data_IF_253885699842
#
_entry.id   IF_253885699842
#
_cell.length_a   1.000
_cell.length_b   1.000
_cell.length_c   1.000
_cell.angle_alpha   90.00
_cell.angle_beta   90.00
_cell.angle_gamma   90.00
#
_symmetry.space_group_name_H-M   'P 1'
#
loop_
_entity.id
_entity.type
_entity.pdbx_description
1 polymer ?
#
# COMPACT_ATOMS: atom_id res chain seq x y z
N UNK A 1 3.71 41.72 -13.21
CA UNK A 1 2.20 40.56 -13.41
C UNK A 1 2.14 40.14 -14.72
N UNK A 2 3.36 39.97 -15.57
CA UNK A 2 3.35 39.51 -16.97
C UNK A 2 4.11 38.48 -17.41
N UNK A 3 4.37 37.68 -16.90
CA UNK A 3 5.08 36.66 -16.75
C UNK A 3 4.18 34.91 -16.20
N UNK A 4 3.30 35.07 -16.13
CA UNK A 4 2.17 33.71 -15.48
C UNK A 4 1.52 33.40 -16.44
N UNK A 5 1.05 34.63 -17.54
CA UNK A 5 -0.04 34.54 -18.36
C UNK A 5 0.45 33.59 -19.76
N UNK A 6 2.19 33.43 -20.24
CA UNK A 6 2.58 32.94 -21.47
C UNK A 6 2.52 31.33 -21.01
N UNK A 7 2.86 30.92 -20.01
CA UNK A 7 3.18 29.18 -19.99
C UNK A 7 1.29 28.93 -19.82
N UNK A 8 -0.02 29.31 -19.66
CA UNK A 8 -1.22 28.85 -19.92
C UNK A 8 -1.58 28.91 -21.09
N UNK A 9 -0.88 29.07 -22.13
CA UNK A 9 -1.69 28.73 -23.23
C UNK A 9 -0.87 28.30 -24.05
N UNK A 10 0.00 27.96 -23.62
CA UNK A 10 0.77 26.50 -24.47
C UNK A 10 -0.07 25.17 -23.79
N UNK A 11 -0.83 24.88 -22.75
CA UNK A 11 -1.44 23.68 -22.26
C UNK A 11 -2.89 24.13 -22.66
N UNK A 12 -3.55 24.55 -23.35
CA UNK A 12 -4.87 24.72 -23.35
C UNK A 12 -5.34 23.94 -24.26
N UNK A 13 -5.67 22.58 -23.49
CA UNK A 13 -5.71 20.83 -24.44
C UNK A 13 -7.21 21.67 -24.21
N UNK A 14 -8.18 21.26 -24.76
CA UNK A 14 -9.90 20.76 -25.13
C UNK A 14 -9.27 19.24 -24.48
N UNK A 15 -10.15 18.97 -23.01
CA UNK A 15 -10.12 17.45 -22.87
C UNK A 15 -10.36 16.73 -24.17
N UNK A 16 -9.39 15.97 -24.84
CA UNK A 16 -9.48 15.36 -25.70
C UNK A 16 -9.74 13.91 -25.33
N UNK A 17 -11.20 13.37 -25.77
CA UNK A 17 -11.27 12.17 -25.14
C UNK A 17 -10.40 11.22 -25.76
N UNK A 18 -9.84 11.09 -26.72
CA UNK A 18 -8.40 9.79 -26.88
C UNK A 18 -7.51 10.10 -26.06
N UNK A 19 -7.08 11.46 -25.17
CA UNK A 19 -6.48 10.92 -24.31
C UNK A 19 -6.45 10.32 -22.68
N UNK A 20 -8.05 11.06 -22.53
CA UNK A 20 -8.82 10.01 -21.60
C UNK A 20 -8.94 8.59 -21.21
N UNK A 21 -9.23 8.35 -22.85
CA UNK A 21 -9.79 7.03 -23.01
C UNK A 21 -8.23 6.26 -22.99
N UNK A 22 -7.21 7.05 -23.52
CA UNK A 22 -5.70 6.22 -23.21
C UNK A 22 -5.59 6.13 -21.60
N UNK A 23 -5.74 6.90 -20.91
CA UNK A 23 -5.61 6.90 -19.52
C UNK A 23 -6.68 5.96 -18.72
N UNK A 24 -7.53 5.47 -19.18
CA UNK A 24 -8.44 4.66 -19.00
C UNK A 24 -8.08 3.31 -19.50
N UNK A 25 -7.35 2.80 -20.82
CA UNK A 25 -7.06 1.76 -20.93
C UNK A 25 -5.68 1.22 -20.68
N UNK A 26 -4.90 2.33 -20.39
CA UNK A 26 -3.38 1.90 -19.91
C UNK A 26 -4.04 1.53 -18.53
N UNK A 27 -5.05 2.11 -17.50
CA UNK A 27 -5.21 1.12 -16.20
C UNK A 27 -5.61 -0.22 -16.21
N UNK A 28 -6.52 -0.41 -17.15
CA UNK A 28 -6.74 -2.06 -17.62
C UNK A 28 -5.61 -2.72 -18.16
N UNK A 29 -4.41 -2.13 -18.95
CA UNK A 29 -3.49 -2.71 -19.20
C UNK A 29 -2.79 -3.43 -17.76
N UNK A 30 -2.73 -1.78 -16.89
CA UNK A 30 -1.73 -2.08 -15.88
C UNK A 30 -2.46 -3.26 -14.46
N UNK A 31 -3.48 -3.16 -14.67
CA UNK A 31 -4.29 -3.92 -13.91
C UNK A 31 -4.29 -5.24 -14.06
N UNK A 32 -3.64 -6.18 -15.29
CA UNK A 32 -3.47 -7.21 -16.41
C UNK A 32 -2.35 -7.61 -16.40
N UNK A 33 -1.31 -6.64 -15.78
CA UNK A 33 -0.26 -7.35 -15.59
C UNK A 33 0.21 -7.15 -14.07
N UNK A 34 0.31 -8.50 -13.38
CA UNK A 34 0.19 -8.76 -11.99
C UNK A 34 1.59 -7.87 -11.39
N UNK A 35 2.23 -7.76 -11.27
CA UNK A 35 3.16 -7.14 -10.70
C UNK A 35 3.41 -5.68 -10.86
N UNK A 36 3.04 -4.84 -11.75
CA UNK A 36 2.37 -3.56 -12.16
C UNK A 36 1.02 -3.26 -11.82
N UNK A 37 0.09 -4.16 -11.55
CA UNK A 37 -1.16 -3.47 -10.88
C UNK A 37 -0.96 -2.56 -9.53
N UNK A 38 0.08 -2.38 -9.24
CA UNK A 38 0.65 -1.88 -8.09
C UNK A 38 0.20 -0.14 -8.37
N UNK A 39 0.86 -0.03 -9.48
CA UNK A 39 0.76 1.33 -9.88
C UNK A 39 -0.38 1.71 -10.99
N UNK A 40 -1.46 1.05 -11.46
CA UNK A 40 -2.85 1.31 -11.66
C UNK A 40 -3.47 2.27 -11.95
N UNK A 41 -3.63 2.22 -10.29
CA UNK A 41 -4.25 3.67 -9.80
C UNK A 41 -3.67 5.21 -10.47
N UNK A 42 -2.58 4.94 -10.84
CA UNK A 42 -1.82 6.42 -11.01
C UNK A 42 -2.20 7.02 -12.79
N UNK A 43 -2.52 6.56 -13.75
CA UNK A 43 -3.24 6.90 -14.66
C UNK A 43 -5.12 7.19 -14.75
N UNK A 44 -5.79 6.87 -13.90
CA UNK A 44 -6.94 7.19 -13.18
C UNK A 44 -6.63 8.67 -12.14
N UNK A 45 -5.68 8.50 -11.18
CA UNK A 45 -5.74 9.99 -10.35
C UNK A 45 -5.07 11.12 -11.20
N UNK A 46 -4.11 10.67 -12.27
CA UNK A 46 -3.78 11.87 -13.18
C UNK A 46 -5.07 12.35 -13.71
N UNK A 47 -6.03 11.03 -14.29
CA UNK A 47 -7.17 11.43 -15.34
C UNK A 47 -8.09 12.71 -14.00
N UNK A 48 -8.54 11.95 -13.08
CA UNK A 48 -9.34 12.98 -11.98
C UNK A 48 -8.57 14.30 -11.83
N UNK A 49 -7.71 14.40 -11.87
CA UNK A 49 -6.56 16.02 -11.67
C UNK A 49 -6.84 16.84 -12.90
N UNK A 50 -6.39 15.88 -14.34
CA UNK A 50 -6.58 16.74 -15.49
C UNK A 50 -7.86 17.07 -16.04
N UNK A 51 -9.58 16.35 -15.93
CA UNK A 51 -10.57 16.29 -16.37
C UNK A 51 -11.98 16.16 -15.17
N UNK A 52 -11.41 16.48 -14.15
CA UNK A 52 -11.96 16.47 -12.91
C UNK A 52 -12.95 15.28 -12.52
N UNK A 53 -13.74 15.39 -11.92
CA UNK A 53 -14.25 14.61 -11.06
C UNK A 53 -15.50 13.64 -11.42
N UNK A 54 -16.34 14.29 -11.98
CA UNK A 54 -17.32 13.95 -13.13
C UNK A 54 -17.08 13.19 -14.24
N UNK A 55 -16.36 13.30 -15.10
CA UNK A 55 -15.79 13.02 -16.02
C UNK A 55 -15.12 11.81 -16.00
N UNK A 56 -13.70 11.64 -15.27
CA UNK A 56 -13.26 10.37 -15.06
C UNK A 56 -14.20 9.57 -13.96
N UNK A 57 -14.71 9.81 -13.06
CA UNK A 57 -16.02 8.83 -12.50
C UNK A 57 -17.07 8.08 -13.53
N UNK A 58 -17.52 8.50 -14.75
CA UNK A 58 -18.31 8.36 -15.54
C UNK A 58 -17.80 7.26 -16.43
N UNK A 59 -16.49 7.57 -16.78
CA UNK A 59 -15.58 7.08 -17.51
C UNK A 59 -15.17 5.95 -17.12
N UNK A 60 -14.64 5.73 -15.74
CA UNK A 60 -14.34 4.77 -14.32
C UNK A 60 -15.75 3.65 -14.62
N UNK A 61 -16.70 3.95 -14.28
CA UNK A 61 -18.19 3.20 -14.21
C UNK A 61 -18.36 2.72 -15.55
N UNK A 62 -18.06 3.33 -16.49
CA UNK A 62 -18.52 2.70 -17.63
C UNK A 62 -17.15 1.05 -18.25
N UNK A 63 -16.11 1.76 -17.94
CA UNK A 63 -15.28 0.94 -17.80
C UNK A 63 -15.30 -0.35 -16.93
N UNK A 64 -15.63 0.12 -16.10
CA UNK A 64 -15.82 -1.04 -14.89
C UNK A 64 -16.78 -1.92 -15.35
N UNK A 65 -18.11 -1.10 -16.08
CA UNK A 65 -19.42 -1.91 -16.27
C UNK A 65 -18.81 -3.23 -17.50
N UNK A 66 -17.81 -2.08 -18.42
CA UNK A 66 -17.55 -3.27 -19.70
C UNK A 66 -16.29 -4.67 -19.22
N UNK A 67 -15.72 -3.94 -18.62
CA UNK A 67 -14.45 -5.30 -17.84
C UNK A 67 -15.89 -6.40 -17.11
N UNK A 68 -16.70 -5.91 -16.47
CA UNK A 68 -17.84 -7.27 -15.42
C UNK A 68 -18.68 -7.41 -16.74
N UNK A 69 -19.29 -7.43 -17.91
CA UNK A 69 -19.80 -7.42 -18.95
C UNK A 69 -19.36 -8.33 -19.82
N UNK A 70 -18.08 -8.22 -19.96
CA UNK A 70 -16.94 -8.84 -20.61
C UNK A 70 -16.35 -10.40 -19.89
N UNK A 71 -16.38 -10.39 -18.69
CA UNK A 71 -16.29 -11.14 -17.21
C UNK A 71 -17.81 -12.16 -17.64
N UNK A 72 -18.72 -12.37 -17.86
CA UNK A 72 -19.67 -12.74 -18.10
C UNK A 72 -19.42 -13.55 -19.15
N UNK A 73 -19.79 -12.23 -20.67
CA UNK A 73 -20.05 -12.91 -21.84
C UNK A 73 -19.07 -13.67 -22.60
N UNK A 74 -17.56 -13.64 -21.99
CA UNK A 74 -16.55 -14.24 -22.68
C UNK A 74 -15.56 -15.31 -22.15
N UNK A 75 -16.22 -16.11 -22.52
CA UNK A 75 -15.77 -17.93 -21.95
C UNK A 75 -14.08 -17.75 -21.72
N UNK A 76 -13.14 -17.53 -20.43
CA UNK A 76 -11.81 -17.54 -20.02
C UNK A 76 -11.43 -16.08 -19.81
N UNK A 77 -12.26 -14.98 -20.03
CA UNK A 77 -11.83 -13.46 -19.26
C UNK A 77 -11.62 -13.24 -17.81
N UNK A 78 -10.85 -13.14 -17.08
CA UNK A 78 -10.65 -13.59 -15.47
C UNK A 78 -11.45 -12.23 -15.26
N UNK A 79 -12.48 -12.92 -14.32
CA UNK A 79 -13.06 -11.62 -13.46
C UNK A 79 -11.96 -10.78 -12.06
N UNK A 80 -10.87 -11.20 -12.06
CA UNK A 80 -9.83 -11.52 -11.43
C UNK A 80 -9.59 -9.29 -11.83
N UNK A 81 -9.65 -9.24 -12.97
CA UNK A 81 -9.35 -8.37 -13.94
C UNK A 81 -10.37 -6.98 -13.21
N UNK A 82 -11.96 -7.30 -13.99
CA UNK A 82 -12.67 -6.48 -13.27
C UNK A 82 -12.63 -6.11 -11.28
N UNK A 83 -12.35 -6.42 -10.97
CA UNK A 83 -12.00 -6.62 -9.07
C UNK A 83 -10.72 -5.84 -8.97
N UNK A 84 -9.18 -5.89 -9.95
CA UNK A 84 -8.25 -4.84 -9.65
C UNK A 84 -8.28 -3.92 -10.23
N UNK A 85 -9.14 -3.68 -10.90
CA UNK A 85 -9.80 -2.05 -11.68
C UNK A 85 -10.76 -1.59 -10.96
N UNK A 86 -11.43 -1.96 -9.98
CA UNK A 86 -12.09 -1.71 -9.20
C UNK A 86 -11.51 -0.92 -7.73
N UNK A 87 -10.32 -1.79 -7.33
CA UNK A 87 -9.53 -1.04 -6.75
C UNK A 87 -8.33 -0.32 -7.03
N UNK A 88 -8.01 -0.19 -8.02
CA UNK A 88 -7.79 0.42 -9.12
C UNK A 88 -8.35 2.11 -8.85
N UNK A 89 -9.48 1.86 -9.27
CA UNK A 89 -10.52 3.11 -9.14
C UNK A 89 -10.71 3.76 -7.74
N UNK A 90 -11.06 2.95 -6.87
CA UNK A 90 -11.13 3.61 -5.59
C UNK A 90 -9.04 4.06 -4.87
N UNK A 91 -8.54 3.51 -5.29
CA UNK A 91 -7.01 3.94 -4.95
C UNK A 91 -7.29 5.53 -5.56
N UNK A 92 -7.05 5.55 -6.93
CA UNK A 92 -7.55 6.82 -7.74
C UNK A 92 -7.88 7.53 -7.47
N UNK A 93 -9.30 7.45 -7.02
CA UNK A 93 -10.20 8.60 -6.29
C UNK A 93 -9.46 8.64 -4.77
N UNK A 94 -9.15 8.07 -3.74
CA UNK A 94 -8.78 8.71 -2.72
C UNK A 94 -7.37 9.41 -2.98
N UNK A 95 -6.43 9.08 -4.00
CA UNK A 95 -5.43 10.22 -4.51
C UNK A 95 -5.85 11.36 -4.21
N UNK A 96 -6.82 11.75 -5.42
CA UNK A 96 -7.32 12.63 -6.24
C UNK A 96 -7.89 13.38 -5.13
N UNK A 97 -8.94 12.71 -4.21
CA UNK A 97 -9.24 13.66 -3.31
C UNK A 97 -8.26 14.10 -2.11
N UNK A 98 -7.09 13.34 -1.75
CA UNK A 98 -5.94 14.43 -1.24
C UNK A 98 -5.55 15.48 -1.85
N UNK A 99 -5.65 15.13 -2.97
CA UNK A 99 -5.11 16.43 -4.31
C UNK A 99 -6.13 17.54 -3.69
N UNK A 100 -7.31 17.20 -4.37
CA UNK A 100 -7.87 18.17 -4.30
C UNK A 100 -8.69 18.90 -3.08
N UNK A 101 -8.76 18.14 -1.97
CA UNK A 101 -8.89 18.78 -1.12
C UNK A 101 -7.40 19.86 -0.69
N UNK A 102 -6.87 19.73 -1.10
CA UNK A 102 -4.79 20.40 -0.02
C UNK A 102 -5.10 19.67 0.99
N UNK A 103 -4.93 18.58 1.37
CA UNK A 103 -4.93 17.80 2.51
C UNK A 103 -3.13 17.54 2.47
N UNK A 104 -2.49 17.25 3.88
CA UNK A 104 -1.65 16.84 3.54
C UNK A 104 -1.00 15.61 3.44
N UNK A 105 -0.27 15.02 2.49
CA UNK A 105 0.05 13.56 1.98
C UNK A 105 -0.36 12.76 3.12
N UNK A 106 0.31 12.80 4.32
CA UNK A 106 0.31 11.79 5.64
C UNK A 106 -0.90 11.59 5.56
N UNK A 107 -1.28 13.02 6.38
CA UNK A 107 -2.60 12.77 6.82
C UNK A 107 -3.60 12.32 6.21
N UNK A 108 -3.46 12.66 4.59
CA UNK A 108 -4.40 12.08 3.39
C UNK A 108 -4.39 10.50 3.39
N UNK A 109 -2.80 10.05 3.42
CA UNK A 109 -2.90 8.63 3.88
C UNK A 109 -3.60 8.16 4.85
N UNK A 110 -3.29 8.86 6.13
CA UNK A 110 -3.97 8.15 7.33
C UNK A 110 -5.47 7.69 7.23
N UNK A 111 -5.65 8.85 7.09
CA UNK A 111 -8.07 8.80 6.63
C UNK A 111 -8.14 7.84 5.82
N UNK A 112 -7.35 7.87 4.54
CA UNK A 112 -7.60 7.25 3.14
C UNK A 112 -7.42 5.27 4.04
N UNK A 113 -6.30 5.70 4.87
CA UNK A 113 -5.83 3.82 5.19
C UNK A 113 -6.81 3.31 6.43
N UNK A 114 -7.62 4.75 7.37
CA UNK A 114 -8.52 4.18 7.94
C UNK A 114 -9.64 3.61 7.30
N UNK A 115 -10.32 4.57 6.38
CA UNK A 115 -11.43 4.13 5.28
C UNK A 115 -10.93 2.92 4.71
N UNK A 116 -9.95 2.74 4.02
CA UNK A 116 -9.91 1.04 3.90
C UNK A 116 -9.42 -0.10 4.60
N UNK A 117 -9.02 0.42 5.82
CA UNK A 117 -9.59 -0.86 6.83
C UNK A 117 -10.77 -1.20 7.08
N UNK A 118 -12.24 -0.11 7.10
CA UNK A 118 -13.89 0.02 7.01
C UNK A 118 -13.86 -0.61 5.94
N UNK A 119 -13.51 -0.39 4.91
CA UNK A 119 -14.29 -1.24 3.29
C UNK A 119 -13.24 -2.63 3.06
N UNK A 120 -12.09 -2.63 3.69
CA UNK A 120 -11.36 -4.34 3.74
C UNK A 120 -12.58 -5.23 4.67
N UNK A 121 -12.23 -4.61 5.79
CA UNK A 121 -13.33 -5.41 7.34
C UNK A 121 -14.32 -6.00 6.46
N UNK A 122 -15.43 -4.78 6.41
CA UNK A 122 -17.08 -5.22 5.43
C UNK A 122 -16.64 -5.86 4.53
N UNK A 123 -15.85 -5.81 3.59
CA UNK A 123 -15.86 -7.01 2.40
C UNK A 123 -15.26 -8.39 2.63
N UNK A 124 -14.80 -8.50 4.15
CA UNK A 124 -14.76 -9.68 4.37
C UNK A 124 -15.90 -9.97 4.83
N UNK A 125 -16.66 -9.73 5.57
CA UNK A 125 -17.69 -10.04 6.42
C UNK A 125 -19.02 -10.48 5.42
N UNK A 126 -18.90 -9.91 4.60
CA UNK A 126 -19.95 -9.38 2.90
C UNK A 126 -19.61 -11.07 2.64
N UNK A 127 -18.18 -11.08 1.73
CA UNK A 127 -17.61 -11.89 1.46
C UNK A 127 -18.30 -13.54 2.19
N UNK A 128 -17.57 -13.76 3.18
CA UNK A 128 -17.92 -14.72 4.43
C UNK A 128 -19.33 -15.01 4.62
N UNK A 129 -20.24 -13.72 4.59
CA UNK A 129 -21.80 -14.39 4.60
C UNK A 129 -22.18 -14.61 3.46
N UNK A 130 -21.94 -13.90 1.58
CA UNK A 130 -22.69 -14.32 1.27
C UNK A 130 -22.23 -15.21 -0.29
N UNK A 131 -20.60 -15.34 -0.09
CA UNK A 131 -19.69 -16.92 -0.78
C UNK A 131 -20.47 -18.02 -0.52
N UNK A 132 -20.79 -18.71 -1.72
CA UNK A 132 -21.24 -20.40 -1.02
C UNK A 132 -20.25 -21.34 -0.71
N UNK A 133 -18.94 -20.95 -0.98
CA UNK A 133 -17.76 -21.72 -0.54
C UNK A 133 -17.12 -20.89 0.49
N UNK A 134 -16.82 -21.38 1.40
CA UNK A 134 -15.72 -20.35 2.83
C UNK A 134 -14.49 -20.30 2.22
N UNK A 135 -14.33 -18.95 2.72
CA UNK A 135 -13.27 -18.35 2.57
C UNK A 135 -11.65 -18.93 2.98
N UNK A 136 -12.08 -19.27 3.82
CA UNK A 136 -10.77 -20.93 4.85
C UNK A 136 -10.71 -21.63 3.66
N UNK A 137 -11.81 -22.58 3.27
CA UNK A 137 -11.85 -23.39 2.17
C UNK A 137 -11.07 -23.13 1.07
N UNK A 138 -11.13 -22.04 0.49
CA UNK A 138 -10.49 -21.23 -0.96
C UNK A 138 -8.83 -21.40 -0.41
N UNK A 139 -8.68 -20.84 0.66
CA UNK A 139 -6.99 -20.58 0.79
C UNK A 139 -6.67 -22.31 1.48
N UNK A 140 -7.55 -22.88 1.85
CA UNK A 140 -6.74 -23.98 1.94
C UNK A 140 -6.44 -25.04 0.98
N UNK A 141 -7.42 -24.72 -0.05
CA UNK A 141 -7.32 -25.16 -1.64
C UNK A 141 -5.59 -24.62 -1.89
N UNK A 142 -5.74 -23.14 -2.01
CA UNK A 142 -4.61 -22.81 -2.49
C UNK A 142 -3.23 -23.21 -1.42
N UNK A 143 -3.32 -23.28 -0.81
CA UNK A 143 -1.99 -23.25 0.33
C UNK A 143 -1.69 -24.84 -0.08
N UNK A 144 -2.89 -26.23 0.00
CA UNK A 144 -2.05 -27.44 -0.11
C UNK A 144 -1.70 -27.67 -1.88
N UNK A 145 -2.35 -26.89 -2.72
CA UNK A 145 -2.02 -26.93 -4.04
C UNK A 145 -0.44 -26.25 -4.05
N UNK A 146 -0.16 -25.02 -3.54
CA UNK A 146 1.35 -24.56 -3.57
C UNK A 146 1.93 -25.19 -3.24
N UNK A 147 1.51 -26.14 -1.59
CA UNK A 147 2.77 -26.95 -1.04
C UNK A 147 3.02 -28.47 -1.98
N UNK A 148 2.11 -28.68 -2.51
CA UNK A 148 2.40 -30.25 -3.46
C UNK A 148 3.24 -29.48 -4.55
N UNK A 149 3.17 -28.62 -4.94
CA UNK A 149 4.50 -28.09 -6.15
C UNK A 149 5.50 -28.05 -5.48
N UNK A 150 5.73 -26.96 -4.17
CA UNK A 150 6.81 -27.13 -3.39
C UNK A 150 7.87 -28.36 -3.43
N UNK A 151 6.88 -29.64 -3.05
CA UNK A 151 7.08 -30.86 -3.05
C UNK A 151 7.73 -31.47 -4.54
N UNK A 152 7.15 -31.05 -5.31
CA UNK A 152 7.67 -31.41 -6.36
C UNK A 152 8.79 -31.06 -6.85
N UNK A 153 8.81 -29.87 -6.99
CA UNK A 153 10.56 -29.12 -6.80
C UNK A 153 11.36 -29.58 -5.93
N UNK A 154 11.31 -29.80 -5.33
CA UNK A 154 12.39 -30.24 -4.27
C UNK A 154 12.86 -31.86 -4.50
N UNK A 155 12.31 -32.63 -4.88
CA UNK A 155 12.43 -33.68 -5.32
C UNK A 155 13.47 -33.52 -6.28
N UNK A 156 13.21 -32.68 -7.46
CA UNK A 156 14.54 -32.70 -8.18
C UNK A 156 15.72 -32.54 -7.93
N UNK A 157 15.69 -31.62 -6.68
CA UNK A 157 17.12 -30.37 -6.04
C UNK A 157 17.79 -31.54 -4.68
N UNK A 158 18.56 -32.15 -5.27
CA UNK A 158 19.46 -32.88 -4.36
C UNK A 158 20.56 -32.79 -3.56
N UNK A 159 20.52 -31.44 -3.44
CA UNK A 159 21.95 -31.08 -2.55
C UNK A 159 21.49 -30.14 -1.10
N UNK A 160 20.48 -30.19 -0.29
CA UNK A 160 19.81 -29.87 0.86
C UNK A 160 20.56 -30.28 1.85
N UNK A 161 21.36 -30.03 2.94
CA UNK A 161 21.63 -30.12 4.55
C UNK A 161 20.49 -30.59 5.25
N UNK A 162 20.34 -31.56 5.84
CA UNK A 162 19.55 -32.36 6.53
C UNK A 162 19.13 -31.69 7.49
N UNK A 163 19.61 -30.34 8.24
CA UNK A 163 18.49 -29.91 8.65
C UNK A 163 17.56 -28.89 8.23
N UNK A 164 18.14 -28.17 6.87
CA UNK A 164 17.26 -27.48 6.19
C UNK A 164 15.96 -28.66 5.60
N UNK A 165 16.23 -29.68 5.30
CA UNK A 165 15.82 -31.07 4.72
C UNK A 165 14.27 -30.73 5.74
N UNK A 166 14.67 -31.04 7.40
CA UNK A 166 13.76 -31.05 8.07
C UNK A 166 12.82 -29.95 8.31
N UNK A 167 13.66 -28.80 8.37
CA UNK A 167 12.22 -27.62 8.71
C UNK A 167 11.72 -27.81 7.91
N UNK A 168 12.08 -28.03 6.18
CA UNK A 168 11.12 -27.67 5.03
C UNK A 168 10.19 -28.53 5.42
N UNK A 169 10.36 -30.13 5.67
CA UNK A 169 9.38 -30.95 5.75
C UNK A 169 8.44 -30.85 6.36
N UNK A 170 8.68 -30.09 7.65
CA UNK A 170 7.94 -29.68 9.13
C UNK A 170 6.79 -28.78 8.35
N UNK A 171 7.33 -27.57 7.90
CA UNK A 171 6.83 -26.62 7.03
C UNK A 171 5.19 -27.25 6.11
N UNK A 172 5.88 -28.21 5.49
CA UNK A 172 5.25 -28.78 4.30
C UNK A 172 3.88 -29.62 4.50
N UNK A 173 4.30 -30.61 5.81
CA UNK A 173 3.42 -31.25 6.29
C UNK A 173 2.28 -30.88 7.18
N UNK A 174 2.52 -29.11 7.62
CA UNK A 174 1.48 -28.67 8.46
C UNK A 174 0.70 -27.17 7.41
N UNK A 175 0.07 -27.93 6.40
CA UNK A 175 -0.98 -26.90 5.85
C UNK A 175 -2.15 -26.41 6.03
N UNK A 176 -2.64 -26.93 7.15
CA UNK A 176 -4.12 -26.36 8.16
C UNK A 176 -3.26 -25.48 8.88
N UNK A 177 -2.05 -25.45 9.81
CA UNK A 177 -1.45 -24.51 10.51
C UNK A 177 -1.33 -23.21 9.80
N UNK A 178 -0.59 -23.55 8.59
CA UNK A 178 -0.49 -22.29 7.36
C UNK A 178 -2.10 -21.90 7.10
N UNK A 179 -2.81 -22.51 6.93
CA UNK A 179 -3.93 -21.94 6.27
C UNK A 179 -4.77 -20.70 7.61
N UNK A 180 -4.95 -21.21 8.65
CA UNK A 180 -5.08 -20.64 10.23
C UNK A 180 -4.74 -19.42 10.20
N UNK A 181 -3.62 -19.34 9.96
CA UNK A 181 -2.61 -18.21 10.41
C UNK A 181 -2.82 -17.29 9.35
N UNK A 182 -2.74 -17.55 7.83
CA UNK A 182 -3.13 -16.78 6.72
C UNK A 182 -4.63 -16.75 6.91
N UNK A 183 -5.35 -17.03 6.88
CA UNK A 183 -7.26 -16.75 7.61
C UNK A 183 -6.95 -16.20 8.74
N UNK A 184 -6.60 -15.76 9.62
CA UNK A 184 -6.78 -15.24 10.85
C UNK A 184 -5.82 -13.64 10.81
N UNK A 185 -4.99 -13.61 9.59
CA UNK A 185 -4.15 -12.34 9.29
C UNK A 185 -4.56 -11.96 8.47
N UNK A 186 -6.12 -11.85 7.67
CA UNK A 186 -5.98 -11.41 6.53
C UNK A 186 -6.51 -9.66 6.57
N UNK A 187 -6.79 -9.87 7.58
CA UNK A 187 -7.42 -8.75 7.94
C UNK A 187 -6.18 -7.21 7.70
N UNK A 188 -4.87 -7.87 7.92
CA UNK A 188 -4.04 -7.14 8.66
C UNK A 188 -2.95 -7.13 6.82
N UNK A 189 -2.82 -8.38 6.18
CA UNK A 189 -2.79 -8.35 4.68
C UNK A 189 -3.19 -7.75 3.99
N UNK A 190 -4.99 -7.73 3.88
CA UNK A 190 -5.65 -6.71 2.66
C UNK A 190 -5.41 -5.42 2.68
N UNK A 191 -5.08 -4.99 4.23
CA UNK A 191 -5.22 -3.49 4.40
C UNK A 191 -3.62 -3.17 4.18
N UNK A 192 -1.93 -3.98 4.71
CA UNK A 192 -1.41 -3.84 4.41
C UNK A 192 -0.91 -3.61 2.81
N UNK A 193 -1.31 -4.66 1.83
CA UNK A 193 -1.69 -4.44 0.64
C UNK A 193 -2.23 -3.17 -0.40
N UNK A 194 -2.99 -2.69 0.81
CA UNK A 194 -3.93 -1.70 0.29
C UNK A 194 -3.33 -0.09 0.36
N UNK A 195 -2.85 -0.42 1.27
CA UNK A 195 -2.15 0.64 1.99
C UNK A 195 -0.81 0.89 1.70
N UNK A 196 -0.13 0.11 0.99
CA UNK A 196 1.05 0.08 0.44
C UNK A 196 0.82 0.66 -1.06
N UNK A 197 -0.29 0.00 -1.81
CA UNK A 197 -1.03 0.32 -3.41
C UNK A 197 -1.18 1.87 -3.25
N UNK A 198 -1.94 2.33 -1.87
CA UNK A 198 -2.79 3.75 -1.71
C UNK A 198 -1.15 4.53 -2.02
N UNK A 199 -0.09 3.97 -1.08
CA UNK A 199 0.75 5.18 -0.79
C UNK A 199 2.18 5.07 -2.23
N UNK A 200 2.27 4.14 -2.88
CA UNK A 200 2.86 4.15 -4.13
C UNK A 200 2.09 4.76 -5.16
N UNK A 201 0.57 5.26 -5.24
CA UNK A 201 -0.31 5.42 -6.19
C UNK A 201 0.18 7.25 -5.80
N UNK A 202 -0.20 7.19 -4.97
CA UNK A 202 0.18 9.02 -3.93
C UNK A 202 1.49 9.24 -4.24
N UNK A 203 2.29 8.47 -4.44
CA UNK A 203 3.91 8.54 -4.44
C UNK A 203 4.02 9.08 -5.92
N UNK A 204 3.90 7.90 -6.81
CA UNK A 204 4.07 8.40 -8.58
C UNK A 204 3.38 9.27 -9.08
N UNK A 205 1.91 9.78 -8.26
CA UNK A 205 1.17 10.77 -8.67
C UNK A 205 1.74 12.38 -8.22
N UNK A 206 2.74 12.21 -7.07
CA UNK A 206 3.31 13.74 -7.04
C UNK A 206 4.81 14.07 -7.64
N UNK A 207 5.25 12.59 -7.84
CA UNK A 207 6.42 12.57 -8.60
C UNK A 207 6.45 13.11 -9.73
N UNK A 208 5.03 13.05 -10.51
CA UNK A 208 4.91 13.12 -11.71
C UNK A 208 3.80 14.90 -11.85
N UNK A 209 3.80 15.50 -10.51
CA UNK A 209 3.18 16.34 -10.26
C UNK A 209 2.90 17.50 -11.88
N UNK A 210 4.01 17.69 -12.90
CA UNK A 210 4.09 18.05 -12.97
C UNK A 210 3.29 18.09 -14.44
N UNK A 211 2.45 16.98 -14.24
CA UNK A 211 1.45 17.18 -15.96
C UNK A 211 0.36 17.54 -15.46
N UNK A 212 0.02 17.56 -13.78
CA UNK A 212 -1.38 18.05 -13.79
C UNK A 212 -1.13 19.27 -12.82
N UNK A 213 -0.25 19.64 -12.46
CA UNK A 213 0.24 20.49 -11.63
C UNK A 213 -0.56 22.22 -11.48
N UNK A 214 -0.26 22.34 -12.95
CA UNK A 214 -0.95 23.58 -13.95
C UNK A 214 -2.59 23.57 -13.54
N UNK A 215 -3.25 22.69 -13.41
CA UNK A 215 -4.98 22.13 -13.42
C UNK A 215 -5.39 22.64 -11.50
N UNK A 216 -4.15 22.05 -10.85
CA UNK A 216 -4.76 22.43 -9.48
C UNK A 216 -3.52 22.26 -8.44
N UNK A 217 -4.40 23.14 -7.79
CA UNK A 217 -3.24 24.13 -6.75
C UNK A 217 -2.85 23.16 -5.46
N UNK A 218 -1.73 22.61 -5.47
CA UNK A 218 -1.67 21.40 -4.44
C UNK A 218 -0.31 21.99 -3.15
N UNK A 219 -0.61 22.23 -2.20
CA UNK A 219 0.44 23.02 -1.77
C UNK A 219 1.54 22.11 -1.15
N UNK A 220 1.54 20.86 -1.30
CA UNK A 220 2.61 20.20 -0.88
C UNK A 220 3.34 19.22 -1.98
N UNK A 221 4.70 18.93 -1.57
CA UNK A 221 5.33 17.79 -2.37
C UNK A 221 5.38 16.79 -2.10
N UNK A 222 6.40 15.83 -2.73
CA UNK A 222 6.97 14.64 -2.62
C UNK A 222 7.71 14.28 -1.28
N UNK A 223 8.38 15.62 -0.85
CA UNK A 223 9.20 15.33 0.42
C UNK A 223 8.08 15.09 1.30
N UNK A 224 7.10 16.05 1.36
CA UNK A 224 6.23 15.67 2.34
C UNK A 224 5.29 14.57 2.79
N UNK A 225 5.46 13.93 1.96
CA UNK A 225 4.92 12.35 1.75
C UNK A 225 6.17 11.55 2.23
N UNK A 226 7.82 11.41 2.16
CA UNK A 226 8.63 10.97 2.61
C UNK A 226 8.75 11.50 3.76
N UNK A 227 8.30 12.28 4.66
CA UNK A 227 8.60 12.58 5.80
C UNK A 227 7.22 12.41 6.42
N UNK A 228 7.53 11.06 6.82
CA UNK A 228 6.10 10.31 7.18
C UNK A 228 6.24 10.43 9.18
N UNK A 229 5.13 11.01 9.36
CA UNK A 229 4.63 11.04 10.98
C UNK A 229 3.27 10.40 11.35
N UNK A 230 3.55 9.49 11.75
CA UNK A 230 2.01 8.66 12.68
C UNK A 230 1.53 9.97 13.66
N UNK A 231 0.47 10.35 13.75
CA UNK A 231 -0.46 11.46 14.57
C UNK A 231 0.04 10.32 16.25
N UNK A 232 0.01 11.44 17.14
CA UNK A 232 0.53 10.90 18.21
C UNK A 232 -0.39 10.30 19.18
N UNK A 233 -1.98 10.48 18.63
CA UNK A 233 -3.04 9.57 19.22
C UNK A 233 -2.87 8.14 18.77
N UNK A 234 -2.04 7.63 18.46
CA UNK A 234 -2.08 6.27 17.36
C UNK A 234 -1.29 5.26 18.75
N UNK A 235 -0.95 6.26 19.46
CA UNK A 235 -0.22 5.44 20.96
C UNK A 235 -1.40 4.64 21.48
N UNK A 236 -2.67 5.37 21.87
CA UNK A 236 -3.45 4.60 22.36
C UNK A 236 -4.21 3.82 21.72
N UNK A 237 -4.37 3.31 20.02
CA UNK A 237 -4.80 2.19 19.84
C UNK A 237 -3.78 0.90 19.63
N UNK A 238 -2.55 1.38 19.72
CA UNK A 238 -1.36 0.48 20.04
C UNK A 238 -1.01 0.31 21.52
N UNK A 239 -1.51 0.74 22.25
CA UNK A 239 -1.59 -0.17 23.77
C UNK A 239 -2.79 -0.90 23.68
N UNK A 240 -4.12 -0.74 23.35
CA UNK A 240 -4.68 -1.22 22.90
C UNK A 240 -4.91 -2.89 22.52
N UNK A 241 -4.48 -2.90 21.30
CA UNK A 241 -4.09 -3.67 20.75
C UNK A 241 -2.89 -4.81 21.16
N UNK A 242 -1.78 -4.07 22.03
CA UNK A 242 -1.01 -5.05 23.05
C UNK A 242 -1.80 -5.43 24.30
N UNK A 243 -2.71 -4.95 24.55
CA UNK A 243 -3.58 -5.06 25.57
C UNK A 243 -4.48 -6.34 25.25
N UNK A 244 -5.15 -6.39 24.19
CA UNK A 244 -6.35 -7.62 23.65
C UNK A 244 -5.40 -8.80 23.18
N UNK A 245 -3.69 -8.74 22.70
CA UNK A 245 -3.41 -9.86 22.40
C UNK A 245 -2.59 -10.65 23.44
N UNK A 246 -1.47 -9.50 24.19
CA UNK A 246 -1.34 -10.44 25.71
C UNK A 246 -2.30 -10.66 26.36
N UNK A 247 -3.75 -9.77 26.88
CA UNK A 247 -4.83 -10.63 27.84
C UNK A 247 -5.55 -11.42 27.20
N UNK A 248 -5.42 -12.05 26.26
CA UNK A 248 -5.91 -13.32 25.82
C UNK A 248 -5.79 -14.59 26.39
N UNK A 249 -4.17 -14.67 26.77
CA UNK A 249 -3.51 -15.13 27.93
C UNK A 249 -4.18 -15.29 29.13
N UNK A 250 -4.68 -14.57 29.54
CA UNK A 250 -5.20 -13.45 30.70
C UNK A 250 -6.65 -13.95 31.25
N UNK A 251 -7.48 -14.32 29.92
CA UNK A 251 -9.11 -14.66 30.45
C UNK A 251 -10.21 -13.76 29.68
N UNK A 252 -9.27 -12.49 28.52
CA UNK A 252 -10.04 -12.20 27.73
C UNK A 252 -10.72 -13.26 26.82
N UNK A 253 -11.98 -12.70 26.00
CA UNK A 253 -12.81 -13.07 25.53
C UNK A 253 -12.04 -13.71 24.34
N UNK A 254 -13.12 -15.04 24.14
CA UNK A 254 -12.12 -15.54 22.67
C UNK A 254 -11.75 -14.60 21.58
N UNK A 255 -10.87 -14.56 20.67
CA UNK A 255 -10.66 -13.92 19.22
C UNK A 255 -10.25 -12.54 19.54
N UNK A 256 -9.85 -12.19 20.71
CA UNK A 256 -9.12 -11.17 21.45
C UNK A 256 -7.61 -10.94 20.81
N UNK A 257 -6.94 -11.70 21.04
CA UNK A 257 -5.63 -12.11 20.21
C UNK A 257 -5.85 -11.90 19.18
N UNK A 258 -6.73 -12.77 18.35
CA UNK A 258 -6.63 -12.52 16.45
C UNK A 258 -6.69 -10.86 16.24
N UNK A 259 -8.01 -9.65 16.89
CA UNK A 259 -8.17 -8.80 17.09
C UNK A 259 -7.04 -7.99 17.62
N UNK A 260 -5.89 -8.42 18.23
CA UNK A 260 -5.28 -7.76 18.73
C UNK A 260 -4.09 -7.51 18.14
N UNK A 261 -3.74 -9.13 17.36
CA UNK A 261 -2.59 -8.84 16.58
C UNK A 261 -2.72 -8.12 15.11
N UNK A 262 -4.07 -8.28 14.53
CA UNK A 262 -3.99 -7.21 13.44
C UNK A 262 -4.06 -6.36 13.56
N UNK A 263 -4.83 -6.06 14.84
CA UNK A 263 -4.79 -4.56 15.14
C UNK A 263 -3.62 -3.77 14.79
N UNK A 264 -2.52 -4.92 15.83
CA UNK A 264 -1.05 -4.01 15.65
C UNK A 264 -0.22 -4.13 14.73
N UNK A 265 -0.30 -5.26 14.06
CA UNK A 265 0.35 -5.18 12.29
C UNK A 265 0.05 -4.07 11.76
N UNK A 266 -1.50 -3.54 11.35
CA UNK A 266 -2.15 -2.73 10.70
C UNK A 266 -1.29 -1.26 11.03
N UNK A 267 -1.18 -1.31 12.98
CA UNK A 267 -0.59 -0.07 13.14
C UNK A 267 0.95 -0.10 12.99
N UNK A 268 1.59 -1.72 12.68
CA UNK A 268 3.11 -1.29 12.18
C UNK A 268 2.85 -1.32 10.73
N UNK A 269 2.25 -0.95 10.18
CA UNK A 269 2.15 -0.35 8.82
C UNK A 269 2.70 1.31 9.23
N UNK A 270 1.88 1.78 9.67
CA UNK A 270 2.10 3.01 9.97
C UNK A 270 3.33 3.25 10.60
N UNK A 271 3.65 3.06 11.47
CA UNK A 271 5.26 2.76 12.22
C UNK A 271 6.36 2.54 11.11
N UNK A 272 5.89 1.54 10.08
CA UNK A 272 7.08 1.05 9.60
C UNK A 272 7.08 2.59 8.71
N UNK A 273 6.84 2.86 7.97
CA UNK A 273 6.50 3.92 7.00
C UNK A 273 7.22 5.03 7.69
N UNK A 274 6.64 5.53 8.87
CA UNK A 274 7.79 6.28 9.98
C UNK A 274 8.88 6.43 9.62
N UNK A 275 9.41 4.90 10.33
CA UNK A 275 10.82 4.62 10.59
C UNK A 275 11.28 4.50 8.95
N UNK A 276 10.67 4.21 8.26
CA UNK A 276 11.47 3.98 7.09
C UNK A 276 11.57 5.89 6.26
N UNK A 277 11.17 6.77 6.87
CA UNK A 277 11.09 8.10 6.93
C UNK A 277 12.65 8.48 7.52
N UNK A 278 12.69 8.53 8.72
CA UNK A 278 13.91 8.30 9.58
C UNK A 278 15.06 7.97 9.55
N UNK A 279 14.89 6.75 8.77
CA UNK A 279 16.29 5.79 8.04
C UNK A 279 16.31 6.44 6.57
N UNK A 280 15.69 7.29 5.74
CA UNK A 280 16.09 7.67 4.83
C UNK A 280 16.67 9.28 4.83
N UNK A 281 16.47 9.90 6.01
CA UNK A 281 16.74 10.90 6.58
C UNK A 281 18.21 10.93 7.27
N UNK A 282 18.62 9.44 7.93
CA UNK A 282 19.69 8.81 8.28
C UNK A 282 20.65 8.85 7.25
N UNK A 283 20.08 7.82 6.60
CA UNK A 283 20.84 8.02 4.88
C UNK A 283 21.41 9.22 4.44
N UNK A 284 20.52 10.62 4.58
CA UNK A 284 20.80 11.66 4.38
C UNK A 284 21.68 12.50 4.84
N UNK A 285 22.09 11.89 6.05
CA UNK A 285 22.64 12.44 6.87
C UNK A 285 24.29 12.12 6.52
N UNK A 286 24.04 10.70 6.55
CA UNK A 286 25.36 9.84 6.03
C UNK A 286 26.12 10.36 5.03
N UNK A 287 25.31 11.46 4.24
CA UNK A 287 25.78 11.78 2.99
C UNK A 287 25.73 10.98 1.69
N UNK A 288 25.04 9.54 1.79
CA UNK A 288 24.63 8.32 1.03
C UNK A 288 23.64 8.75 -0.15
N UNK A 289 24.51 8.61 -1.02
CA UNK A 289 23.46 9.08 -2.56
C UNK A 289 22.94 8.37 -3.91
N UNK A 290 22.08 8.81 -4.62
CA UNK A 290 22.40 7.98 -5.62
C UNK A 290 21.57 6.62 -5.70
N UNK A 291 22.38 5.79 -6.38
CA UNK A 291 22.13 4.24 -6.54
C UNK A 291 22.40 3.36 -5.10
N UNK A 292 22.87 4.00 -4.48
CA UNK A 292 23.57 3.28 -3.14
C UNK A 292 22.53 3.27 -2.35
N UNK A 293 22.00 4.44 -2.21
CA UNK A 293 21.03 4.75 -1.12
C UNK A 293 19.88 3.91 -1.50
N UNK A 294 19.67 3.68 -2.95
CA UNK A 294 17.90 3.01 -3.09
C UNK A 294 18.60 1.41 -2.69
N UNK A 295 19.83 0.85 -3.15
CA UNK A 295 19.95 -0.61 -2.67
C UNK A 295 20.07 -0.56 -1.15
N UNK A 296 20.45 0.26 -0.31
CA UNK A 296 20.14 0.19 0.96
C UNK A 296 18.85 0.32 1.88
N UNK A 297 18.19 1.13 0.87
CA UNK A 297 16.58 1.41 1.41
C UNK A 297 15.93 0.21 0.84
N UNK A 298 16.26 -0.60 -0.25
CA UNK A 298 15.70 -2.23 -0.49
C UNK A 298 15.56 -3.08 -0.09
N UNK A 299 17.15 -3.07 0.41
CA UNK A 299 18.18 -4.22 1.33
C UNK A 299 16.89 -4.14 2.83
N UNK A 300 17.26 -2.77 3.49
CA UNK A 300 17.13 -2.68 4.73
C UNK A 300 15.18 -2.95 4.49
N UNK A 301 14.58 -2.55 4.02
CA UNK A 301 12.64 -2.89 3.80
C UNK A 301 12.53 -4.42 3.64
N UNK A 302 13.21 -5.60 3.08
CA UNK A 302 13.07 -6.85 2.52
C UNK A 302 13.66 -7.36 3.85
N UNK A 303 14.72 -6.82 4.30
CA UNK A 303 15.76 -7.66 5.46
C UNK A 303 15.39 -7.21 6.99
N UNK A 304 14.83 -5.96 7.31
CA UNK A 304 14.73 -5.73 8.37
C UNK A 304 13.32 -4.79 8.44
N UNK A 305 12.56 -5.00 7.58
CA UNK A 305 11.40 -4.04 8.07
C UNK A 305 10.56 -3.94 9.53
N UNK A 306 10.67 -4.87 10.14
CA UNK A 306 9.92 -5.35 11.41
C UNK A 306 11.43 -4.19 12.33
N UNK A 307 12.37 -4.15 12.05
CA UNK A 307 13.17 -3.11 12.66
C UNK A 307 12.68 -1.49 12.44
N UNK A 308 12.40 -1.55 11.05
CA UNK A 308 12.10 -0.06 10.84
C UNK A 308 10.68 0.06 11.40
N UNK A 309 9.74 -0.83 11.86
CA UNK A 309 8.50 -0.53 12.57
C UNK A 309 8.79 -0.05 13.89
N UNK A 310 9.45 -1.06 14.59
CA UNK A 310 10.20 -0.49 16.39
C UNK A 310 11.02 0.84 16.20
N UNK A 311 11.88 1.55 14.93
CA UNK A 311 12.45 2.26 14.53
C UNK A 311 11.38 3.71 14.67
N UNK A 312 10.03 3.47 14.20
CA UNK A 312 9.29 4.13 13.59
C UNK A 312 8.41 4.42 14.81
N UNK A 313 7.91 3.28 16.04
CA UNK A 313 7.64 3.17 17.25
C UNK A 313 8.19 4.33 18.20
N UNK A 314 9.83 4.28 18.21
CA UNK A 314 10.22 4.90 18.85
C UNK A 314 10.43 6.39 18.80
N UNK A 315 10.33 6.75 17.42
CA UNK A 315 10.40 8.18 17.01
C UNK A 315 9.14 9.18 17.84
N UNK A 316 8.19 8.06 17.57
CA UNK A 316 7.63 9.49 18.73
C UNK A 316 7.80 10.00 19.76
N UNK A 317 8.74 9.34 20.78
CA UNK A 317 9.05 9.46 22.03
C UNK A 317 10.34 10.13 21.60
N UNK A 318 11.34 9.80 21.07
CA UNK A 318 12.83 10.39 20.67
C UNK A 318 12.63 11.40 19.99
N UNK A 319 12.19 11.21 18.64
CA UNK A 319 12.33 12.44 17.75
C UNK A 319 13.58 12.00 16.87
N UNK A 320 13.98 11.48 16.41
CA UNK A 320 15.57 11.27 15.64
C UNK A 320 15.64 11.41 14.73
N UNK A 321 14.69 12.06 14.27
CA UNK A 321 15.27 13.32 13.31
C UNK A 321 16.09 14.22 13.54
N UNK A 322 15.35 14.95 15.08
CA UNK A 322 16.27 16.24 15.59
C UNK A 322 17.95 15.84 15.39
N UNK A 323 18.23 14.95 15.71
CA UNK A 323 19.58 15.21 15.86
C UNK A 323 20.54 15.01 14.39
N UNK A 324 19.99 14.48 13.46
CA UNK A 324 20.56 14.62 12.37
C UNK A 324 20.36 16.40 11.57
N UNK A 325 19.05 16.98 12.04
CA UNK A 325 19.10 18.20 11.64
C UNK A 325 20.03 19.14 12.78
N UNK A 326 20.36 18.86 13.99
CA UNK A 326 21.31 19.72 14.88
C UNK A 326 22.51 19.84 13.93
N UNK A 327 23.42 19.06 14.11
CA UNK A 327 24.98 18.53 13.71
C UNK A 327 25.12 19.36 12.37
N UNK A 328 24.17 19.53 11.07
CA UNK A 328 24.20 20.55 10.00
C UNK A 328 24.55 21.65 10.98
N UNK A 329 24.06 22.53 11.69
CA UNK A 329 24.08 23.80 12.24
C UNK A 329 25.61 23.78 12.99
N UNK A 330 25.93 22.89 13.67
CA UNK A 330 27.02 22.90 13.92
C UNK A 330 28.20 22.74 13.07
N UNK A 331 28.51 21.92 12.29
CA UNK A 331 29.20 22.56 10.91
C UNK A 331 29.15 23.67 10.30
N UNK A 332 28.32 24.20 10.09
CA UNK A 332 27.90 25.51 9.49
C UNK A 332 28.65 26.81 9.89
N UNK A 333 29.15 26.82 11.80
CA UNK A 333 29.53 28.07 12.28
C UNK A 333 30.86 27.83 12.61
N UNK A 334 31.93 27.21 11.47
CA UNK A 334 33.26 27.02 12.00
C UNK A 334 34.02 27.04 11.03
N UNK A 335 33.51 28.38 9.96
CA UNK A 335 34.17 28.81 9.16
C UNK A 335 34.64 30.58 9.36
#
# INVERSE_FOLDING_TARGET
MTKVESHSQLFDHNASVGKLLFLAVLTVALCSFGPMSIVAPVPLAIAFLLYGRTVTFSLAAISFAVLWAASIAVKGFPLFIAGMYLMAFLYALLVAEIVFRNINPVKGLTYAGLILVVISGSFLIAFNRLSPTSLKGEISQSVSTVMSELKKQKVDSSEVSGEEQRAFDEFVSKPEALTNDIYSSLPFIIFAVSFFGLWVSLYVTLRNSIIWRYKVLYSYSLKDLTHFKVPDFFVYPLILSLVLWVGADYGLPVGSEVIGRNLLYCLGVFYLFQGFGVYNDFLKFLKIRGFIKTLFIAFTFILASKFLAILGIFDLWFDFRKFFIKTKKDEGDTI
#
